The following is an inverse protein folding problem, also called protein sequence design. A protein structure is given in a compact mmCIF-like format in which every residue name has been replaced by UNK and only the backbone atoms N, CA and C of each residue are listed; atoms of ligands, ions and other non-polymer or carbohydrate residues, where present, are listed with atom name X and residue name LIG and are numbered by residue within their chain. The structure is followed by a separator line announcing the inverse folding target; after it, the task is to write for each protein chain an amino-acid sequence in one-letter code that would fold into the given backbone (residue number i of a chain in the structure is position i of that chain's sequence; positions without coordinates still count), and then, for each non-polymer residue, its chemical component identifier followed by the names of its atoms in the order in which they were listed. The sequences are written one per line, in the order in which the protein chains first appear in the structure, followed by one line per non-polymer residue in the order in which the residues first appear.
data_IF_144111123739
#
_entry.id   IF_144111123739
#
_cell.length_a   1.000
_cell.length_b   1.000
_cell.length_c   1.000
_cell.angle_alpha   90.00
_cell.angle_beta   90.00
_cell.angle_gamma   90.00
#
_symmetry.space_group_name_H-M   'P 1'
#
loop_
_entity.id
_entity.type
_entity.pdbx_description
1 polymer ?
#
# COMPACT_ATOMS: atom_id res chain seq x y z
N UNK A 1 17.58 4.61 6.50
CA UNK A 1 16.88 4.53 5.81
C UNK A 1 17.24 4.46 4.23
N UNK A 2 17.45 3.50 3.69
CA UNK A 2 17.92 3.03 2.48
C UNK A 2 16.78 2.66 1.45
N UNK A 3 15.96 3.63 0.89
CA UNK A 3 14.68 3.39 0.08
C UNK A 3 15.55 3.09 -1.26
N UNK A 4 14.62 2.01 -1.55
CA UNK A 4 15.07 1.24 -2.93
C UNK A 4 14.44 1.20 -4.23
N UNK A 5 14.86 1.19 -5.16
CA UNK A 5 13.69 1.29 -6.28
C UNK A 5 12.15 0.36 -6.35
N UNK A 6 12.75 -0.72 -5.59
CA UNK A 6 11.74 -1.41 -5.13
C UNK A 6 10.53 -0.71 -3.91
N UNK A 7 10.96 -0.08 -3.56
CA UNK A 7 10.25 0.67 -2.21
C UNK A 7 9.51 1.62 -3.19
N UNK A 8 10.05 2.43 -4.05
CA UNK A 8 8.86 3.20 -4.72
C UNK A 8 8.02 2.51 -5.45
N UNK A 9 8.12 1.69 -6.04
CA UNK A 9 7.25 0.88 -6.74
C UNK A 9 6.17 0.25 -5.24
N UNK A 10 6.48 0.02 -4.46
CA UNK A 10 5.29 -0.46 -3.22
C UNK A 10 4.67 0.91 -3.00
N UNK A 11 5.35 1.85 -3.12
CA UNK A 11 4.92 3.54 -2.70
C UNK A 11 3.59 3.29 -4.01
N UNK A 12 3.88 3.22 -5.01
CA UNK A 12 2.57 3.31 -6.25
C UNK A 12 1.50 2.87 -5.87
N UNK A 13 1.67 1.40 -5.61
CA UNK A 13 1.27 0.43 -5.07
C UNK A 13 0.42 0.87 -3.76
N UNK A 14 0.76 0.90 -2.73
CA UNK A 14 0.21 1.87 -1.56
C UNK A 14 -0.84 2.77 -1.73
N UNK A 15 -0.06 4.18 -2.70
CA UNK A 15 -0.98 5.33 -2.88
C UNK A 15 -2.54 4.76 -4.10
N UNK A 16 -2.49 3.66 -4.62
CA UNK A 16 -3.55 3.12 -5.43
C UNK A 16 -4.56 2.39 -4.35
N UNK A 17 -3.76 1.32 -3.47
CA UNK A 17 -4.80 1.10 -2.34
C UNK A 17 -5.38 1.98 -1.52
N UNK A 18 -4.81 3.14 -1.10
CA UNK A 18 -5.18 4.26 -0.53
C UNK A 18 -6.48 4.85 -1.17
N UNK A 19 -6.43 4.77 -2.35
CA UNK A 19 -7.14 5.92 -3.22
C UNK A 19 -8.46 4.82 -3.73
N UNK A 20 -8.33 4.02 -3.53
CA UNK A 20 -9.28 2.89 -4.07
C UNK A 20 -10.45 2.29 -2.58
N UNK A 21 -9.08 2.67 -1.69
CA UNK A 21 -9.69 1.65 -0.36
C UNK A 21 -9.86 0.26 -0.37
N UNK A 22 -9.15 -0.47 -1.58
CA UNK A 22 -9.79 -1.22 -2.31
C UNK A 22 -8.43 -2.55 -2.66
N UNK A 23 -8.02 -3.38 -2.00
CA UNK A 23 -7.17 -3.61 -3.00
C UNK A 23 -7.37 -4.57 -4.67
N UNK A 24 -8.48 -5.09 -4.57
CA UNK A 24 -8.98 -5.52 -5.97
C UNK A 24 -9.06 -4.48 -7.13
N UNK A 25 -9.91 -3.17 -6.32
CA UNK A 25 -9.93 -2.49 -7.69
C UNK A 25 -8.48 -1.70 -7.69
N UNK A 26 -8.03 -1.48 -7.35
CA UNK A 26 -6.41 -1.31 -7.24
C UNK A 26 -5.51 -2.30 -7.96
N UNK A 27 -5.66 -3.39 -7.81
CA UNK A 27 -5.53 -4.19 -8.73
C UNK A 27 -5.78 -4.53 -10.04
N UNK A 28 -6.58 -3.85 -10.60
CA UNK A 28 -7.57 -3.91 -11.74
C UNK A 28 -6.64 -2.61 -12.20
N UNK A 29 -6.74 -1.49 -11.73
CA UNK A 29 -5.91 0.28 -11.86
C UNK A 29 -4.61 -0.10 -12.37
N UNK A 30 -3.76 -1.34 -11.78
CA UNK A 30 -2.37 -0.79 -11.86
C UNK A 30 -2.16 -2.27 -13.25
N UNK A 31 -3.05 -3.28 -13.38
CA UNK A 31 -2.81 -4.23 -13.83
C UNK A 31 -2.23 -5.55 -13.53
N UNK A 32 -1.81 -5.42 -12.00
CA UNK A 32 -1.31 -6.49 -11.54
C UNK A 32 -2.57 -7.56 -10.53
N UNK A 33 -2.24 -8.41 -10.03
CA UNK A 33 -3.15 -9.28 -9.22
C UNK A 33 -2.71 -8.69 -7.64
N UNK A 34 -4.21 -8.54 -7.16
CA UNK A 34 -4.19 -8.60 -5.56
C UNK A 34 -3.47 -8.88 -4.90
N UNK A 35 -2.90 -10.26 -5.15
CA UNK A 35 -1.84 -10.87 -4.46
C UNK A 35 -0.67 -10.43 -4.13
N UNK A 36 -0.46 -10.14 -5.68
CA UNK A 36 0.56 -9.21 -5.85
C UNK A 36 0.76 -7.91 -5.41
N UNK A 37 -0.54 -7.20 -5.11
CA UNK A 37 -0.27 -5.98 -4.12
C UNK A 37 -0.26 -6.56 -2.62
N UNK A 38 -0.98 -7.49 -2.19
CA UNK A 38 -0.83 -7.93 -0.92
C UNK A 38 0.26 -8.51 -0.13
N UNK A 39 1.12 -8.82 -1.00
CA UNK A 39 2.84 -9.17 -1.32
C UNK A 39 3.74 -7.99 -1.15
N UNK A 40 3.51 -7.10 -2.13
CA UNK A 40 4.33 -5.94 -1.73
C UNK A 40 4.23 -5.31 -0.66
N UNK A 41 2.76 -4.57 -0.38
CA UNK A 41 2.56 -3.97 1.05
C UNK A 41 3.46 -4.66 2.13
N UNK A 42 2.99 -6.21 2.56
CA UNK A 42 4.01 -7.04 3.09
C UNK A 42 4.56 -6.48 3.72
N UNK A 43 6.01 -7.06 2.23
CA UNK A 43 7.65 -6.51 2.14
C UNK A 43 7.82 -5.39 2.27
N UNK A 44 7.13 -4.19 1.61
CA UNK A 44 6.67 -2.98 2.15
C UNK A 44 7.04 -2.60 3.75
N UNK A 45 5.95 -2.88 4.62
CA UNK A 45 5.92 -2.65 5.76
C UNK A 45 6.94 -3.74 6.82
N UNK A 46 6.96 -4.52 6.33
CA UNK A 46 8.22 -5.63 6.91
C UNK A 46 9.80 -4.67 7.04
N UNK A 47 10.26 -4.22 5.61
CA UNK A 47 11.29 -3.35 5.40
C UNK A 47 10.95 -1.95 6.48
N UNK A 48 9.92 -1.44 6.23
CA UNK A 48 9.85 -0.07 7.37
C UNK A 48 10.09 -0.40 8.51
N UNK A 49 9.53 -2.01 9.02
CA UNK A 49 9.29 -1.94 10.48
C UNK A 49 7.76 -1.59 10.75
N UNK A 50 6.91 -1.00 10.54
CA UNK A 50 5.43 -0.62 10.93
C UNK A 50 4.72 -0.93 10.07
N UNK A 51 3.35 -0.98 10.41
CA UNK A 51 1.91 -1.30 9.77
C UNK A 51 1.62 -0.49 8.91
N UNK A 52 1.10 -0.07 8.07
CA UNK A 52 0.69 0.97 6.82
C UNK A 52 -0.57 0.58 6.84
N UNK A 53 -0.81 -0.58 7.33
CA UNK A 53 -2.45 -0.87 6.75
C UNK A 53 -3.35 -1.53 7.82
N UNK A 54 -3.72 -0.52 8.61
CA UNK A 54 -4.31 -1.29 9.52
C UNK A 54 -5.70 -2.54 9.17
N UNK A 55 -5.47 -3.65 9.32
CA UNK A 55 -6.48 -4.29 8.80
C UNK A 55 -7.22 -4.42 9.69
N UNK A 56 -8.67 -3.65 9.68
CA UNK A 56 -9.96 -3.44 10.39
C UNK A 56 -10.86 -4.02 8.78
N UNK A 57 -12.12 -4.76 8.75
CA UNK A 57 -12.80 -5.23 7.44
C UNK A 57 -13.35 -3.94 7.16
N UNK A 58 -13.16 -2.87 7.34
CA UNK A 58 -14.40 -1.55 6.98
C UNK A 58 -13.15 -0.27 6.51
N UNK A 59 -12.03 -0.28 6.84
CA UNK A 59 -11.28 0.75 6.99
C UNK A 59 -9.93 0.80 6.56
N UNK A 60 -8.94 0.94 5.85
CA UNK A 60 -7.31 1.13 5.71
C UNK A 60 -7.19 2.77 5.95
N UNK A 61 -6.37 2.61 7.35
CA UNK A 61 -6.20 4.33 7.54
C UNK A 61 -4.99 4.40 7.17
N UNK A 62 -4.45 5.83 6.85
CA UNK A 62 -2.90 5.68 6.39
C UNK A 62 -2.49 6.31 7.29
N UNK A 63 -1.36 5.63 8.14
CA UNK A 63 -0.99 6.29 9.85
C UNK A 63 -0.40 7.66 9.43
N UNK A 64 -0.43 8.27 8.27
CA UNK A 64 0.59 9.51 8.63
C UNK A 64 0.75 10.43 7.31
N UNK A 65 0.08 11.82 7.02
CA UNK A 65 0.77 12.63 6.26
C UNK A 65 -0.09 12.89 5.05
N UNK A 66 -1.53 12.51 4.73
CA UNK A 66 -1.50 12.94 3.40
C UNK A 66 -3.47 13.16 3.80
N UNK A 67 -3.43 13.86 4.88
CA UNK A 67 -5.07 14.92 4.82
C UNK A 67 -4.93 16.51 5.07
N UNK A 68 -3.87 16.93 4.25
CA UNK A 68 -3.85 18.32 4.29
C UNK A 68 -2.81 18.92 3.03
N UNK A 69 -3.48 18.52 1.50
CA UNK A 69 -3.33 19.63 0.56
C UNK A 69 -4.58 19.78 0.23
#
# INVERSE_FOLDING_TARGET
MNVTRADMADLVYFFAIARHQSFSKAAVELGVSASTLSHAIKGFEARLGVRLLNRTTKSVTLTLYLVHI
#
